data_IF_495723092277
#
_entry.id   IF_495723092277
#
_cell.length_a   1.000
_cell.length_b   1.000
_cell.length_c   1.000
_cell.angle_alpha   90.00
_cell.angle_beta   90.00
_cell.angle_gamma   90.00
#
_symmetry.space_group_name_H-M   'P 1'
#
loop_
_entity.id
_entity.type
_entity.pdbx_description
1 polymer ?
#
# COMPACT_ATOMS: atom_id res chain seq x y z
N UNK A 1 16.45 -6.88 -17.17
CA UNK A 1 15.42 -6.52 -18.73
C UNK A 1 14.28 -5.74 -17.71
N UNK A 2 13.98 -6.41 -16.59
CA UNK A 2 13.09 -5.96 -15.60
C UNK A 2 13.20 -4.18 -15.33
N UNK A 3 14.48 -4.92 -14.60
CA UNK A 3 15.07 -2.73 -14.27
C UNK A 3 15.33 -2.00 -15.33
N UNK A 4 15.90 -2.52 -16.27
CA UNK A 4 15.69 -1.42 -17.84
C UNK A 4 14.65 -0.80 -17.82
N UNK A 5 13.38 -1.59 -17.85
CA UNK A 5 12.13 -1.20 -18.29
C UNK A 5 11.88 0.00 -17.33
N UNK A 6 11.17 -0.77 -16.12
CA UNK A 6 11.24 0.33 -14.88
C UNK A 6 12.19 2.08 -15.00
N UNK A 7 13.58 1.71 -15.45
CA UNK A 7 14.07 3.03 -15.94
C UNK A 7 13.44 3.89 -16.70
N UNK A 8 12.90 3.86 -17.50
CA UNK A 8 11.53 4.52 -18.27
C UNK A 8 10.88 5.22 -17.34
N UNK A 9 10.61 4.79 -16.75
CA UNK A 9 9.14 5.67 -15.71
C UNK A 9 10.30 5.98 -14.67
N UNK A 10 10.95 5.84 -14.06
CA UNK A 10 12.06 6.57 -12.77
C UNK A 10 12.78 5.61 -12.28
N UNK A 11 13.47 6.51 -11.19
CA UNK A 11 14.55 5.61 -10.28
C UNK A 11 13.56 4.86 -9.64
N UNK A 12 13.92 2.92 -9.43
CA UNK A 12 13.59 1.79 -8.94
C UNK A 12 14.64 2.01 -7.40
N UNK A 13 13.55 1.94 -6.67
CA UNK A 13 14.01 1.73 -5.16
C UNK A 13 14.89 0.43 -4.97
N UNK A 14 15.88 0.97 -4.12
CA UNK A 14 16.95 -0.25 -4.24
C UNK A 14 16.82 -1.42 -3.08
N UNK A 15 15.63 -1.15 -2.07
CA UNK A 15 14.89 -1.90 -1.61
C UNK A 15 15.66 -2.78 0.13
N UNK A 16 16.71 -1.26 -0.13
CA UNK A 16 17.48 -1.77 1.34
C UNK A 16 17.10 -2.13 2.25
N UNK A 17 15.58 -1.34 2.97
CA UNK A 17 14.89 -2.31 4.46
C UNK A 17 14.54 -3.66 3.82
N UNK A 18 13.91 -4.46 2.42
CA UNK A 18 13.12 -5.24 2.38
C UNK A 18 14.61 -6.80 2.20
N UNK A 19 13.57 -7.37 3.38
CA UNK A 19 13.96 -8.67 3.67
C UNK A 19 14.02 -9.31 2.32
N UNK A 20 13.41 -9.13 1.70
CA UNK A 20 13.22 -9.63 0.36
C UNK A 20 14.09 -9.39 -1.06
N UNK A 21 14.75 -8.23 -0.75
CA UNK A 21 16.00 -7.54 -1.63
C UNK A 21 16.95 -9.00 -2.44
N UNK A 22 16.51 -8.70 -3.55
CA UNK A 22 17.72 -10.23 -4.32
C UNK A 22 19.15 -9.33 -4.18
N UNK A 23 19.82 -10.39 -3.87
CA UNK A 23 21.42 -9.91 -3.81
C UNK A 23 22.25 -9.37 -4.89
N UNK A 24 22.00 -9.94 -5.74
CA UNK A 24 22.51 -9.37 -7.06
C UNK A 24 21.71 -8.28 -8.08
N UNK A 25 20.58 -8.35 -7.71
CA UNK A 25 19.87 -6.90 -8.35
C UNK A 25 19.15 -6.09 -7.70
N UNK A 26 19.78 -5.56 -6.86
CA UNK A 26 18.88 -4.81 -5.19
C UNK A 26 17.73 -4.30 -5.06
N UNK A 27 17.13 -3.44 -6.89
CA UNK A 27 15.99 -3.02 -7.44
C UNK A 27 15.24 -4.25 -7.13
N UNK A 28 15.19 -5.18 -7.35
CA UNK A 28 14.09 -6.05 -7.36
C UNK A 28 13.79 -6.74 -6.08
N UNK A 29 12.99 -6.86 -5.44
CA UNK A 29 12.39 -7.52 -4.10
C UNK A 29 11.54 -8.56 -4.91
N UNK A 30 11.83 -9.99 -4.52
CA UNK A 30 10.83 -11.28 -4.46
C UNK A 30 10.24 -11.57 -3.66
N UNK A 31 8.47 -11.97 -4.46
CA UNK A 31 7.36 -12.31 -3.06
C UNK A 31 8.00 -13.93 -3.54
N UNK A 32 8.25 -14.51 -2.82
CA UNK A 32 8.04 -16.21 -2.51
C UNK A 32 7.58 -16.85 -1.70
N UNK A 33 6.39 -17.68 -2.48
CA UNK A 33 5.40 -18.62 -1.45
C UNK A 33 6.06 -19.94 -1.43
N UNK A 34 7.06 -20.43 -2.40
CA UNK A 34 7.54 -22.08 -2.81
C UNK A 34 8.23 -22.46 -1.40
N UNK A 35 7.89 -22.97 -0.90
CA UNK A 35 8.46 -24.18 0.09
C UNK A 35 10.05 -24.77 -0.67
N UNK A 36 11.01 -24.93 1.21
CA UNK A 36 12.30 -25.11 0.65
C UNK A 36 11.94 -26.39 0.11
N UNK A 37 13.80 -26.69 -0.38
CA UNK A 37 13.56 -27.93 -0.79
C UNK A 37 13.77 -29.11 0.67
N UNK A 38 14.37 -29.03 1.36
CA UNK A 38 14.55 -29.52 2.34
C UNK A 38 12.50 -29.86 3.09
N UNK A 39 11.19 -28.97 2.97
CA UNK A 39 10.15 -29.39 3.47
C UNK A 39 10.06 -28.47 4.63
N UNK A 40 10.92 -27.26 4.75
CA UNK A 40 10.60 -26.49 5.84
C UNK A 40 9.48 -25.26 4.96
N UNK A 41 9.04 -24.49 5.76
CA UNK A 41 8.01 -23.48 5.08
C UNK A 41 9.31 -22.71 4.48
N UNK A 42 8.18 -22.31 2.81
CA UNK A 42 9.06 -21.49 2.46
C UNK A 42 9.01 -19.90 3.07
N UNK A 43 10.43 -19.41 3.15
CA UNK A 43 10.32 -17.99 3.85
C UNK A 43 9.25 -16.73 3.02
N UNK A 44 8.24 -16.94 3.53
CA UNK A 44 6.90 -16.89 3.21
C UNK A 44 6.61 -15.63 3.99
N UNK A 45 6.75 -14.37 2.48
CA UNK A 45 6.56 -13.36 3.47
C UNK A 45 4.98 -12.97 2.66
N UNK A 46 4.01 -13.21 3.36
CA UNK A 46 2.82 -12.94 2.95
C UNK A 46 2.51 -11.61 2.99
N UNK A 47 3.64 -10.91 2.69
CA UNK A 47 3.64 -8.78 1.99
C UNK A 47 2.42 -9.02 1.29
N UNK A 48 1.64 -7.94 1.65
CA UNK A 48 0.29 -7.33 0.67
C UNK A 48 -0.76 -8.36 1.02
N UNK A 49 -0.88 -9.33 1.91
CA UNK A 49 -2.11 -9.76 1.76
C UNK A 49 -3.54 -8.80 2.38
N UNK A 50 -3.24 -7.96 2.68
CA UNK A 50 -4.00 -6.37 2.91
C UNK A 50 -4.37 -5.28 2.04
N UNK A 51 -5.11 -4.53 1.88
CA UNK A 51 -5.62 -3.72 1.02
C UNK A 51 -4.47 -2.24 1.55
N UNK A 52 -3.58 -2.32 0.51
CA UNK A 52 -2.75 -1.64 0.67
C UNK A 52 -1.75 -0.66 -0.45
N UNK A 53 -1.19 0.43 -0.11
CA UNK A 53 -0.38 0.92 -1.41
C UNK A 53 1.08 0.96 -0.76
N UNK A 54 1.88 0.67 -2.07
CA UNK A 54 3.44 0.57 -1.51
C UNK A 54 3.99 1.49 -0.71
N UNK A 55 4.87 1.09 0.15
CA UNK A 55 5.43 2.06 0.83
C UNK A 55 5.27 3.65 1.13
N UNK A 56 3.73 3.42 1.31
CA UNK A 56 2.70 4.58 1.82
C UNK A 56 3.30 4.92 3.37
N UNK A 57 4.00 4.30 4.22
CA UNK A 57 5.08 5.05 4.93
C UNK A 57 5.88 5.45 5.01
N UNK A 58 6.73 5.70 3.55
CA UNK A 58 7.64 7.11 3.80
C UNK A 58 6.90 7.90 3.14
N UNK A 59 7.78 9.14 3.63
CA UNK A 59 7.49 10.62 3.36
C UNK A 59 7.59 10.86 1.27
N UNK A 60 8.10 10.37 0.73
CA UNK A 60 7.59 10.15 -1.05
C UNK A 60 7.52 8.55 -1.37
N UNK A 61 6.49 8.11 -1.54
CA UNK A 61 5.63 6.62 -1.77
C UNK A 61 5.83 6.26 -2.84
N UNK A 62 6.67 5.62 -3.26
CA UNK A 62 6.50 4.59 -4.34
C UNK A 62 5.05 5.23 -5.49
N UNK A 63 5.91 6.01 -6.63
CA UNK A 63 4.76 5.96 -8.02
C UNK A 63 3.97 5.19 -8.51
N UNK A 64 4.92 3.93 -8.54
CA UNK A 64 4.62 2.93 -9.44
C UNK A 64 5.25 1.49 -9.32
N UNK A 65 4.41 0.43 -9.59
CA UNK A 65 5.04 -0.65 -9.01
C UNK A 65 4.51 -1.68 -9.91
N UNK A 66 6.00 -2.56 -10.06
CA UNK A 66 5.64 -3.39 -11.18
C UNK A 66 5.92 -5.00 -10.53
N UNK A 67 5.51 -5.90 -11.07
CA UNK A 67 4.81 -7.13 -10.41
C UNK A 67 5.33 -8.24 -12.02
N UNK A 68 6.26 -8.67 -11.67
CA UNK A 68 6.57 -10.06 -13.10
C UNK A 68 6.04 -11.42 -12.15
N UNK A 69 5.44 -12.04 -12.72
CA UNK A 69 4.66 -13.76 -12.75
C UNK A 69 5.96 -14.66 -13.19
N UNK A 70 7.41 -14.39 -12.53
CA UNK A 70 8.23 -15.91 -12.53
C UNK A 70 7.48 -17.10 -12.61
N UNK A 71 6.86 -17.45 -11.75
CA UNK A 71 6.52 -18.74 -11.25
C UNK A 71 4.92 -18.31 -10.61
N UNK A 72 3.88 -18.77 -11.53
CA UNK A 72 2.68 -18.74 -10.82
C UNK A 72 1.75 -19.88 -10.65
N UNK A 73 0.95 -20.12 -9.01
CA UNK A 73 -0.08 -21.90 -9.29
C UNK A 73 -1.01 -21.56 -10.43
N UNK A 74 -1.27 -23.01 -10.64
CA UNK A 74 -2.69 -23.10 -11.31
C UNK A 74 -3.49 -22.21 -10.96
N UNK A 75 -3.85 -22.31 -9.47
CA UNK A 75 -4.91 -22.11 -9.12
C UNK A 75 -4.30 -21.19 -8.01
N UNK A 76 -5.55 -19.91 -7.95
CA UNK A 76 -5.21 -19.13 -6.44
C UNK A 76 -3.68 -17.87 -6.84
N UNK A 77 -3.17 -16.75 -5.85
CA UNK A 77 -2.32 -16.09 -6.67
C UNK A 77 -2.56 -15.05 -7.19
N UNK A 78 -3.60 -14.69 -7.37
CA UNK A 78 -4.26 -13.41 -8.20
C UNK A 78 -3.80 -12.30 -7.43
N UNK A 79 -4.12 -11.05 -8.11
CA UNK A 79 -3.82 -9.70 -7.43
C UNK A 79 -4.96 -8.75 -7.87
N UNK A 80 -5.64 -8.57 -6.55
CA UNK A 80 -6.40 -7.06 -6.62
C UNK A 80 -6.06 -6.09 -6.51
N UNK A 81 -6.69 -5.21 -7.00
CA UNK A 81 -6.58 -3.70 -7.31
C UNK A 81 -8.00 -2.97 -6.96
N UNK A 82 -7.47 -1.80 -6.33
CA UNK A 82 -9.04 -1.33 -5.85
C UNK A 82 -8.32 0.53 -6.66
N UNK A 83 -9.65 0.66 -7.37
CA UNK A 83 -9.91 2.07 -7.98
C UNK A 83 -10.11 3.21 -7.42
N UNK A 84 -9.27 3.55 -6.76
CA UNK A 84 -8.94 5.02 -5.94
C UNK A 84 -9.80 5.79 -6.33
N UNK A 85 -10.30 6.20 -7.34
CA UNK A 85 -10.64 7.43 -8.15
C UNK A 85 -12.16 7.20 -7.99
N UNK A 86 -12.72 6.06 -8.74
CA UNK A 86 -13.84 5.70 -8.33
C UNK A 86 -14.57 5.69 -6.90
N UNK A 87 -13.89 5.08 -5.96
CA UNK A 87 -13.71 5.03 -4.69
C UNK A 87 -13.99 6.84 -3.86
N UNK A 88 -13.02 7.65 -4.37
CA UNK A 88 -13.07 9.09 -3.91
C UNK A 88 -14.73 9.54 -5.05
N UNK A 89 -14.63 9.63 -6.38
CA UNK A 89 -15.88 10.00 -7.25
C UNK A 89 -17.26 9.66 -6.28
N UNK A 90 -17.41 8.64 -6.14
CA UNK A 90 -18.66 8.05 -6.00
C UNK A 90 -19.28 8.74 -4.25
N UNK A 91 -17.97 8.47 -3.45
CA UNK A 91 -18.36 9.51 -1.92
C UNK A 91 -19.49 10.80 -2.08
N UNK A 92 -20.09 11.01 -0.87
CA UNK A 92 -21.22 12.11 -1.25
C UNK A 92 -20.41 13.32 -1.56
N UNK A 93 -21.03 14.58 -1.63
CA UNK A 93 -20.34 15.58 -1.57
C UNK A 93 -19.99 15.67 0.26
N UNK A 94 -20.72 15.66 0.91
CA UNK A 94 -20.63 16.23 2.62
C UNK A 94 -19.53 15.33 2.90
N UNK A 95 -19.05 13.79 2.20
CA UNK A 95 -17.76 13.36 2.88
C UNK A 95 -16.52 14.03 2.36
N UNK A 96 -16.41 13.70 0.85
CA UNK A 96 -15.73 14.85 -0.06
C UNK A 96 -15.18 15.82 0.61
N UNK A 97 -16.13 16.74 0.88
CA UNK A 97 -15.99 17.76 2.02
C UNK A 97 -15.16 18.03 3.23
N UNK A 98 -15.66 16.85 4.30
CA UNK A 98 -14.86 16.28 4.92
C UNK A 98 -13.83 15.94 4.59
N UNK A 99 -13.27 15.30 4.20
CA UNK A 99 -11.75 14.33 3.93
C UNK A 99 -10.83 15.04 3.44
N UNK A 100 -11.50 16.51 3.12
CA UNK A 100 -10.59 16.99 1.90
C UNK A 100 -9.19 18.06 2.02
N UNK A 101 -9.07 18.15 3.88
CA UNK A 101 -7.99 18.68 4.43
C UNK A 101 -7.33 17.55 5.37
N UNK A 102 -7.94 16.15 5.56
CA UNK A 102 -7.35 15.46 6.33
C UNK A 102 -6.08 14.91 5.75
N UNK A 103 -5.16 14.52 6.84
CA UNK A 103 -4.21 13.97 6.60
C UNK A 103 -3.94 12.51 6.72
N UNK A 104 -3.73 11.15 6.79
CA UNK A 104 -4.04 10.17 7.43
C UNK A 104 -2.39 9.42 7.59
N UNK A 105 -1.86 9.03 8.61
CA UNK A 105 -0.96 8.71 9.08
C UNK A 105 -0.79 7.47 8.86
N UNK A 106 0.36 6.93 8.18
CA UNK A 106 0.88 5.85 7.37
C UNK A 106 2.37 4.85 8.15
N UNK A 107 1.63 4.01 8.58
CA UNK A 107 3.02 2.82 9.45
C UNK A 107 3.44 1.93 8.86
N UNK A 108 4.45 1.93 8.56
CA UNK A 108 5.36 0.21 7.89
C UNK A 108 4.39 -1.10 9.03
N UNK A 109 4.39 -1.17 10.37
CA UNK A 109 3.85 -2.11 10.87
C UNK A 109 2.76 -1.70 11.63
N UNK A 110 1.60 -2.58 11.96
CA UNK A 110 0.34 -2.69 12.61
C UNK A 110 -0.05 -1.67 14.13
N UNK A 111 1.35 -2.24 14.65
CA UNK A 111 1.26 -1.29 15.94
C UNK A 111 2.09 0.06 15.94
N UNK A 112 0.68 0.74 15.74
CA UNK A 112 1.06 2.38 16.21
C UNK A 112 1.58 2.79 17.45
N UNK A 113 1.08 2.41 18.40
CA UNK A 113 1.12 2.71 19.86
C UNK A 113 1.87 1.46 20.45
N UNK A 114 3.07 1.77 20.93
CA UNK A 114 3.37 0.77 22.52
C UNK A 114 2.98 1.31 23.94
N UNK A 115 1.79 0.22 24.28
CA UNK A 115 1.17 0.87 25.31
C UNK A 115 1.61 0.10 26.56
N UNK A 116 3.14 -0.53 26.54
CA UNK A 116 3.37 -0.68 27.57
C UNK A 116 3.78 -0.20 28.89
N UNK A 117 4.08 0.88 28.65
CA UNK A 117 4.48 2.12 29.37
C UNK A 117 3.56 3.76 28.60
N UNK A 118 3.25 4.69 29.50
CA UNK A 118 2.64 6.28 29.31
C UNK A 118 3.84 6.75 28.41
N UNK A 119 5.53 6.56 28.85
CA UNK A 119 6.54 7.24 27.93
C UNK A 119 6.55 6.64 26.57
N UNK A 120 6.57 5.04 26.55
CA UNK A 120 6.50 4.20 24.99
C UNK A 120 5.34 4.71 24.18
N UNK A 121 4.00 5.25 24.73
CA UNK A 121 2.82 5.51 24.18
C UNK A 121 3.03 6.83 23.37
N UNK A 122 3.83 7.94 24.68
CA UNK A 122 4.37 9.34 24.36
C UNK A 122 5.26 9.26 23.15
N UNK A 123 6.30 8.75 23.06
CA UNK A 123 7.27 8.29 22.06
C UNK A 123 6.59 7.23 20.70
N UNK A 124 5.89 6.57 21.09
CA UNK A 124 5.30 5.98 19.77
C UNK A 124 4.66 7.18 19.07
N UNK A 125 3.60 7.81 19.45
CA UNK A 125 3.13 9.16 18.99
C UNK A 125 3.83 10.10 18.42
N UNK A 126 4.87 10.61 18.88
CA UNK A 126 6.13 11.30 18.65
C UNK A 126 6.90 10.73 17.29
N UNK A 127 6.74 9.48 16.56
CA UNK A 127 7.62 8.80 15.98
C UNK A 127 6.62 8.38 14.56
N UNK A 128 5.16 8.77 14.62
CA UNK A 128 4.53 9.20 13.64
C UNK A 128 4.91 10.30 12.86
N UNK A 129 5.64 10.17 11.75
CA UNK A 129 6.13 11.34 11.28
C UNK A 129 5.75 11.31 9.99
N UNK A 130 5.09 9.92 9.29
CA UNK A 130 4.44 10.30 7.84
C UNK A 130 3.19 10.29 7.58
N UNK A 131 2.48 11.81 7.79
CA UNK A 131 1.17 11.73 7.39
C UNK A 131 1.13 12.32 5.43
N UNK A 132 -0.16 11.34 4.93
CA UNK A 132 -0.12 12.00 3.58
C UNK A 132 -2.03 12.03 3.46
N UNK A 133 -2.18 13.42 2.76
CA UNK A 133 -3.51 13.88 2.41
C UNK A 133 -3.99 12.15 1.93
N UNK A 134 -5.70 12.46 2.80
CA UNK A 134 -6.41 11.52 2.49
C UNK A 134 -7.12 11.51 1.09
N UNK A 135 -6.86 12.94 0.22
CA UNK A 135 -7.49 12.71 -0.94
C UNK A 135 -6.28 13.54 -1.83
N UNK A 136 -5.53 12.86 -2.41
CA UNK A 136 -4.40 13.00 -3.71
C UNK A 136 -5.08 13.77 -4.79
N UNK A 137 -4.25 14.10 -5.56
CA UNK A 137 -4.28 14.86 -6.97
C UNK A 137 -3.36 14.11 -7.27
N UNK A 138 -3.60 13.42 -8.84
CA UNK A 138 -2.59 13.09 -9.57
C UNK A 138 -1.90 14.35 -10.61
N UNK A 139 -0.22 14.12 -10.31
CA UNK A 139 0.30 15.40 -11.17
C UNK A 139 -0.29 15.61 -12.54
N UNK A 140 -0.85 14.59 -13.11
CA UNK A 140 -0.92 14.89 -14.70
C UNK A 140 -2.14 15.39 -15.27
N UNK A 141 -3.02 13.96 -14.15
CA UNK A 141 -4.42 14.09 -14.83
C UNK A 141 -5.43 15.31 -14.30
N UNK A 142 -4.81 15.97 -13.11
CA UNK A 142 -5.84 16.47 -12.07
C UNK A 142 -6.49 15.96 -11.55
N UNK A 143 -6.72 14.37 -11.45
CA UNK A 143 -8.01 13.39 -10.92
C UNK A 143 -8.19 13.31 -9.07
N UNK A 144 -8.63 13.56 -8.73
CA UNK A 144 -8.74 13.08 -7.33
C UNK A 144 -8.66 11.81 -6.87
N UNK A 145 -8.18 11.07 -6.00
CA UNK A 145 -8.14 9.87 -5.70
C UNK A 145 -8.19 9.76 -4.18
N UNK A 146 -8.38 8.89 -3.44
CA UNK A 146 -8.79 8.53 -2.35
C UNK A 146 -7.57 7.67 -1.83
N UNK A 147 -6.69 7.80 -1.14
CA UNK A 147 -5.47 7.67 -0.22
C UNK A 147 -5.88 7.10 1.64
N UNK A 148 -6.45 5.63 1.26
CA UNK A 148 -6.14 4.87 2.32
C UNK A 148 -6.11 3.54 2.16
N UNK A 149 -5.65 2.36 3.47
CA UNK A 149 -5.82 1.36 3.33
C UNK A 149 -5.55 1.13 4.61
N UNK A 150 -5.15 -0.13 4.83
CA UNK A 150 -5.03 -0.76 6.06
C UNK A 150 -3.66 -0.19 7.08
N UNK A 151 -2.86 0.55 6.15
CA UNK A 151 -1.10 0.87 6.64
C UNK A 151 -1.86 2.46 7.48
N UNK A 152 -3.15 2.89 6.94
CA UNK A 152 -3.36 3.23 7.52
C UNK A 152 -4.07 3.77 8.54
N UNK A 153 -3.88 4.08 10.04
CA UNK A 153 -4.13 4.20 11.39
C UNK A 153 -4.40 5.20 12.18
N UNK A 154 -4.15 6.54 11.71
CA UNK A 154 -4.44 7.76 12.29
C UNK A 154 -4.77 8.95 11.96
N UNK A 155 -6.13 9.82 11.72
CA UNK A 155 -6.20 10.84 11.10
C UNK A 155 -4.99 11.90 11.99
N UNK A 156 -4.11 13.02 11.29
CA UNK A 156 -3.55 13.83 11.82
C UNK A 156 -4.53 14.99 12.60
N UNK A 157 -4.12 14.91 13.67
CA UNK A 157 -4.67 16.13 14.97
C UNK A 157 -6.21 15.46 15.71
N UNK A 158 -6.50 14.59 14.89
CA UNK A 158 -7.84 13.76 15.47
C UNK A 158 -6.96 12.37 16.76
N UNK A 159 -7.70 12.22 17.66
CA UNK A 159 -7.63 11.23 18.69
C UNK A 159 -7.99 9.66 17.63
N UNK A 160 -7.22 8.31 18.38
CA UNK A 160 -7.39 7.59 17.51
C UNK A 160 -9.58 6.51 17.60
N UNK A 161 -9.77 7.08 18.74
CA UNK A 161 -11.30 7.14 18.78
C UNK A 161 -12.11 7.78 17.58
N UNK A 162 -11.28 9.20 17.42
CA UNK A 162 -12.24 9.79 16.36
C UNK A 162 -11.98 9.51 14.63
N UNK A 163 -10.84 8.83 14.96
CA UNK A 163 -10.05 8.18 13.39
C UNK A 163 -10.83 7.11 13.03
N UNK A 164 -10.59 6.46 13.42
CA UNK A 164 -11.25 4.86 13.79
C UNK A 164 -12.00 4.45 12.48
N UNK A 165 -13.31 5.39 13.13
CA UNK A 165 -14.06 4.97 12.44
C UNK A 165 -14.64 5.71 10.83
N UNK A 166 -14.04 6.68 10.64
CA UNK A 166 -14.24 7.02 9.80
C UNK A 166 -12.79 6.75 8.56
N UNK A 167 -11.91 5.54 9.08
CA UNK A 167 -10.77 5.33 8.34
C UNK A 167 -11.66 4.17 8.19
N UNK A 168 -12.49 3.76 8.99
CA UNK A 168 -12.80 2.25 8.54
C UNK A 168 -13.73 2.17 7.63
N UNK A 169 -14.73 3.70 7.69
CA UNK A 169 -15.72 3.67 6.75
C UNK A 169 -15.04 3.91 5.20
N UNK A 170 -13.69 4.82 5.26
CA UNK A 170 -13.43 4.90 3.94
C UNK A 170 -12.79 3.41 3.16
N UNK A 171 -11.93 2.90 3.74
CA UNK A 171 -11.42 1.34 3.85
C UNK A 171 -13.02 0.47 3.65
N UNK A 172 -14.23 0.64 3.61
CA UNK A 172 -14.69 -0.33 3.52
C UNK A 172 -15.68 0.01 2.26
N UNK A 173 -16.15 1.45 2.27
CA UNK A 173 -16.19 1.65 0.96
C UNK A 173 -15.23 1.28 -0.19
N UNK A 174 -13.99 1.84 0.06
CA UNK A 174 -12.62 1.48 -1.50
C UNK A 174 -13.06 -0.25 -1.62
N UNK A 175 -13.31 -0.88 -0.98
CA UNK A 175 -13.24 -2.25 -0.70
C UNK A 175 -14.49 -2.79 -1.70
N UNK A 176 -15.41 -2.24 -1.97
CA UNK A 176 -17.05 -2.49 -2.57
C UNK A 176 -16.50 -3.02 -3.98
N UNK A 177 -17.28 -4.33 -4.39
CA UNK A 177 -16.60 -5.03 -5.26
C UNK A 177 -16.77 -4.13 -7.10
N UNK A 178 -17.79 -3.45 -7.23
CA UNK A 178 -17.45 -2.51 -7.91
C UNK A 178 -16.29 -1.48 -8.59
N UNK A 179 -15.41 -1.72 -7.34
CA UNK A 179 -14.25 -0.52 -7.59
C UNK A 179 -12.79 -1.68 -7.84
N UNK A 180 -13.36 -2.78 -7.98
CA UNK A 180 -11.98 -3.82 -7.90
C UNK A 180 -11.99 -4.73 -8.70
N UNK A 181 -10.99 -4.67 -9.14
CA UNK A 181 -10.29 -5.43 -10.63
C UNK A 181 -9.89 -6.56 -10.05
N UNK A 182 -9.54 -7.56 -10.51
CA UNK A 182 -9.00 -8.79 -10.23
C UNK A 182 -8.80 -9.21 -11.68
N UNK A 183 -6.97 -9.18 -11.20
CA UNK A 183 -5.91 -9.88 -12.35
C UNK A 183 -5.78 -11.76 -12.03
N UNK A 184 -5.95 -12.57 -12.63
CA UNK A 184 -5.39 -13.40 -12.89
C UNK A 184 -4.63 -13.23 -13.55
N UNK A 185 -3.20 -13.91 -12.72
CA UNK A 185 -1.83 -14.18 -12.77
C UNK A 185 -1.99 -15.65 -13.59
N UNK A 186 -0.77 -14.93 -14.78
CA UNK A 186 -0.26 -16.01 -15.51
C UNK A 186 1.26 -15.92 -15.19
N UNK A 187 1.95 -16.64 -16.03
CA UNK A 187 3.79 -16.66 -16.04
C UNK A 187 3.68 -16.07 -17.07
N UNK A 188 5.12 -15.20 -16.44
CA UNK A 188 5.19 -13.87 -17.40
C UNK A 188 4.43 -12.88 -17.43
N UNK A 189 3.86 -12.64 -16.89
CA UNK A 189 2.75 -11.59 -16.92
C UNK A 189 3.34 -10.39 -16.10
N UNK A 190 3.75 -8.98 -16.99
CA UNK A 190 4.31 -7.82 -16.18
C UNK A 190 2.80 -7.04 -15.64
N UNK A 191 3.35 -7.02 -14.51
CA UNK A 191 1.88 -6.06 -14.44
C UNK A 191 2.49 -4.39 -14.19
N UNK A 192 1.54 -3.34 -14.56
CA UNK A 192 2.36 -1.90 -13.77
C UNK A 192 1.24 -1.04 -13.30
N UNK A 193 1.28 -0.51 -12.17
CA UNK A 193 -0.14 0.16 -12.08
C UNK A 193 0.31 1.59 -11.17
N UNK A 194 0.13 2.68 -11.24
CA UNK A 194 0.29 3.68 -10.40
C UNK A 194 -0.28 3.29 -8.69
N UNK A 195 0.96 3.51 -7.93
CA UNK A 195 0.54 3.13 -6.50
C UNK A 195 -0.11 4.07 -5.75
N UNK A 196 -0.15 5.28 -5.90
CA UNK A 196 -0.86 6.14 -5.22
C UNK A 196 -2.36 6.01 -5.48
N UNK A 197 -2.85 5.53 -6.75
CA UNK A 197 -3.89 5.31 -7.28
C UNK A 197 -5.20 4.32 -7.59
N UNK A 198 -4.48 3.27 -6.63
CA UNK A 198 -4.32 2.18 -6.82
C UNK A 198 -4.56 0.84 -5.62
#
# INVERSE_FOLDING_TARGET
QQIAFARRFGEPDDNKTRRTRNPHFPEISTVINKPKLDGSPADAHWGGSDWHSDASFKLAPTGITLLHGVAVPPVGGDTQFANMYLAYETLSDGMKKLISGLEGVHVQKEKLLDHSTPERLEESRRSMTIAHPLVRVHPETGRKSLYVGEKVQLIAGMTPEESRPLIDFLCTHARRPQFIYRHQMKQEDLLMWNNPCF
#
